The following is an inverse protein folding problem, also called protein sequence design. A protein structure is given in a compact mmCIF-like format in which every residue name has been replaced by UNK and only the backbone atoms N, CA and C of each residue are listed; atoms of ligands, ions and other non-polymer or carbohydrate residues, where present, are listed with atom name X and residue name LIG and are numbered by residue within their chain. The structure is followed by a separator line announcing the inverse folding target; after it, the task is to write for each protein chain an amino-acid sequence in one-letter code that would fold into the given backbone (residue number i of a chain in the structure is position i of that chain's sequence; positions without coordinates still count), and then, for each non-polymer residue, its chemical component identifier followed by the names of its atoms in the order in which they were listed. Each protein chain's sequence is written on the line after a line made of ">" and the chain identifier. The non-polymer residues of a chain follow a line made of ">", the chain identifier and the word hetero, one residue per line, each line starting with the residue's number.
data_IF_768729062771
#
_entry.id   IF_768729062771
#
_cell.length_a   1.000
_cell.length_b   1.000
_cell.length_c   1.000
_cell.angle_alpha   90.00
_cell.angle_beta   90.00
_cell.angle_gamma   90.00
#
_symmetry.space_group_name_H-M   'P 1'
#
loop_
_entity.id
_entity.type
_entity.pdbx_description
1 polymer ?
#
# COMPACT_ATOMS: atom_id res chain seq x y z
N UNK A 1 -29.09 2.24 23.05
CA UNK A 1 -27.78 1.18 22.41
C UNK A 1 -28.32 -0.15 22.12
N UNK A 2 -29.28 -1.01 23.02
CA UNK A 2 -29.58 -1.99 22.85
C UNK A 2 -30.47 -2.50 21.80
N UNK A 3 -31.38 -1.98 21.82
CA UNK A 3 -32.42 -1.74 21.01
C UNK A 3 -31.69 -1.31 19.23
N UNK A 4 -30.45 -0.85 19.22
CA UNK A 4 -30.19 0.01 17.95
C UNK A 4 -29.36 -1.10 17.70
N UNK A 5 -28.66 -2.04 18.43
CA UNK A 5 -27.90 -3.60 18.29
C UNK A 5 -28.72 -4.32 17.80
N UNK A 6 -30.12 -4.83 18.53
CA UNK A 6 -30.74 -5.99 18.04
C UNK A 6 -31.21 -5.54 16.61
N UNK A 7 -31.73 -3.98 15.94
CA UNK A 7 -32.03 -4.01 15.01
C UNK A 7 -31.22 -4.13 13.89
N UNK A 8 -29.27 -3.53 14.44
CA UNK A 8 -28.50 -3.81 13.23
C UNK A 8 -28.07 -5.10 13.01
N UNK A 9 -28.47 -5.99 13.63
CA UNK A 9 -28.17 -7.42 13.67
C UNK A 9 -29.51 -8.20 12.56
N UNK A 10 -30.46 -7.37 13.28
CA UNK A 10 -32.04 -8.04 12.11
C UNK A 10 -31.55 -7.44 11.04
N UNK A 11 -31.05 -6.58 10.43
CA UNK A 11 -31.14 -6.08 9.25
C UNK A 11 -29.23 -7.14 8.35
N UNK A 12 -28.50 -7.12 9.11
CA UNK A 12 -27.78 -8.50 9.03
C UNK A 12 -28.00 -9.49 8.77
N UNK A 13 -28.97 -10.22 9.53
CA UNK A 13 -30.25 -11.40 9.29
C UNK A 13 -30.69 -11.52 7.90
N UNK A 14 -31.47 -10.53 7.54
CA UNK A 14 -31.94 -10.53 6.16
C UNK A 14 -30.56 -10.40 5.08
N UNK A 15 -29.91 -9.81 5.10
CA UNK A 15 -28.83 -9.97 4.15
C UNK A 15 -27.88 -11.11 3.71
N UNK A 16 -27.83 -11.49 4.98
CA UNK A 16 -27.59 -13.18 5.06
C UNK A 16 -27.64 -14.44 3.57
N UNK A 17 -28.82 -14.05 3.55
CA UNK A 17 -29.32 -15.68 2.42
C UNK A 17 -28.61 -14.99 1.48
N UNK A 18 -29.13 -13.48 0.75
CA UNK A 18 -28.22 -13.17 -0.41
C UNK A 18 -27.27 -13.23 -0.96
N UNK A 19 -26.06 -13.28 0.28
CA UNK A 19 -24.79 -13.27 0.15
C UNK A 19 -24.21 -14.73 0.20
N UNK A 20 -24.92 -15.82 1.10
CA UNK A 20 -24.80 -17.30 0.83
C UNK A 20 -25.13 -17.78 -0.24
N UNK A 21 -26.46 -17.10 -1.22
CA UNK A 21 -26.14 -17.35 -2.42
C UNK A 21 -25.20 -16.88 -3.33
N UNK A 22 -24.08 -15.95 -3.25
CA UNK A 22 -23.31 -15.63 -4.26
C UNK A 22 -22.32 -16.93 -4.54
N UNK A 23 -21.91 -17.32 -5.93
CA UNK A 23 -20.90 -18.42 -5.74
C UNK A 23 -20.06 -17.88 -7.00
N UNK A 24 -18.76 -18.14 -7.00
CA UNK A 24 -17.38 -17.62 -7.80
C UNK A 24 -17.83 -18.49 -9.26
N UNK A 25 -17.52 -17.66 -10.04
CA UNK A 25 -17.24 -17.55 -11.63
C UNK A 25 -15.77 -17.33 -11.83
N UNK A 26 -15.74 -17.65 -13.42
CA UNK A 26 -14.42 -16.97 -13.81
C UNK A 26 -14.83 -15.73 -14.40
N UNK A 27 -13.43 -15.25 -13.51
CA UNK A 27 -13.49 -13.65 -14.07
C UNK A 27 -12.14 -13.24 -14.67
N UNK A 28 -12.10 -12.06 -15.71
CA UNK A 28 -10.95 -11.97 -16.63
C UNK A 28 -9.93 -11.51 -15.23
N UNK A 29 -8.73 -11.30 -15.56
CA UNK A 29 -7.62 -10.65 -14.66
C UNK A 29 -7.60 -9.14 -14.50
N UNK A 30 -8.44 -8.63 -15.93
CA UNK A 30 -8.52 -7.00 -15.87
C UNK A 30 -9.31 -6.84 -14.54
N UNK A 31 -10.29 -7.53 -14.08
CA UNK A 31 -11.18 -7.53 -13.05
C UNK A 31 -10.19 -7.21 -11.82
N UNK A 32 -9.10 -7.50 -11.24
CA UNK A 32 -8.11 -7.78 -10.07
C UNK A 32 -7.38 -6.39 -9.96
N UNK A 33 -7.53 -6.30 -8.55
CA UNK A 33 -6.97 -4.67 -8.39
C UNK A 33 -6.19 -5.65 -6.90
N UNK A 34 -4.68 -5.28 -7.19
CA UNK A 34 -3.84 -5.56 -6.38
C UNK A 34 -3.35 -4.51 -5.30
N UNK A 35 -3.41 -4.54 -4.04
CA UNK A 35 -2.09 -3.46 -2.96
C UNK A 35 -1.49 -4.16 -2.16
N UNK A 36 -0.16 -3.13 -2.51
CA UNK A 36 0.85 -3.79 -2.36
C UNK A 36 1.52 -3.27 -0.70
N UNK A 37 1.73 -3.74 -0.25
CA UNK A 37 2.61 -2.92 1.43
C UNK A 37 3.52 -4.34 1.90
N UNK A 38 4.49 -3.55 2.65
CA UNK A 38 5.31 -4.20 3.18
C UNK A 38 5.00 -4.58 4.86
N UNK A 39 5.22 -5.22 5.37
CA UNK A 39 5.61 -5.93 7.03
C UNK A 39 6.61 -5.36 8.00
N UNK A 40 6.96 -6.49 8.61
CA UNK A 40 8.42 -6.04 9.04
C UNK A 40 10.03 -6.26 7.94
N UNK A 41 9.79 -5.14 7.79
CA UNK A 41 11.08 -5.01 6.42
C UNK A 41 12.36 -5.34 7.07
N UNK A 42 13.13 -5.85 6.05
CA UNK A 42 14.69 -6.37 6.90
C UNK A 42 15.46 -5.89 5.64
N UNK A 43 16.86 -6.29 5.58
CA UNK A 43 18.05 -6.08 4.91
C UNK A 43 17.84 -6.64 3.60
N UNK A 44 16.77 -8.09 3.67
CA UNK A 44 16.80 -8.87 2.84
C UNK A 44 15.45 -8.70 1.70
N UNK A 45 14.43 -8.00 1.89
CA UNK A 45 13.06 -7.37 1.60
C UNK A 45 13.61 -7.20 0.14
N UNK A 46 14.23 -5.79 -0.04
CA UNK A 46 14.51 -5.40 -0.85
C UNK A 46 15.11 -5.95 -2.55
N UNK A 47 16.16 -6.99 -1.87
CA UNK A 47 16.62 -8.51 -2.62
C UNK A 47 16.03 -9.36 -2.87
N UNK A 48 14.79 -10.01 -2.57
CA UNK A 48 14.40 -10.93 -2.40
C UNK A 48 12.25 -10.82 -2.55
N UNK A 49 11.81 -10.57 -1.39
CA UNK A 49 10.72 -10.41 -1.79
C UNK A 49 9.89 -9.44 -2.49
N UNK A 50 10.37 -8.07 -2.69
CA UNK A 50 9.95 -6.80 -3.02
C UNK A 50 10.41 -7.08 -4.70
N UNK A 51 11.79 -7.12 -5.28
CA UNK A 51 11.46 -7.78 -6.32
C UNK A 51 10.58 -8.83 -7.25
N UNK A 52 9.99 -9.84 -6.39
CA UNK A 52 9.54 -11.12 -7.14
C UNK A 52 7.68 -9.95 -6.76
N UNK A 53 7.63 -9.39 -5.78
CA UNK A 53 6.49 -8.78 -5.96
C UNK A 53 6.25 -8.12 -7.15
N UNK A 54 7.35 -6.97 -7.57
CA UNK A 54 7.33 -5.89 -8.63
C UNK A 54 7.11 -6.61 -9.78
N UNK A 55 7.69 -7.76 -9.98
CA UNK A 55 7.37 -9.09 -11.36
C UNK A 55 6.19 -9.35 -11.21
N UNK A 56 4.94 -10.13 -9.65
CA UNK A 56 4.16 -9.96 -10.25
C UNK A 56 2.75 -8.91 -9.91
N UNK A 57 3.29 -7.81 -9.96
CA UNK A 57 2.53 -6.69 -10.49
C UNK A 57 2.76 -6.20 -11.56
N UNK A 58 3.75 -6.42 -12.02
CA UNK A 58 3.98 -6.42 -13.75
C UNK A 58 3.35 -7.67 -14.30
N UNK A 59 3.09 -8.68 -13.85
CA UNK A 59 2.41 -9.94 -14.53
C UNK A 59 0.63 -9.33 -14.34
N UNK A 60 0.32 -8.59 -13.24
CA UNK A 60 -1.04 -8.25 -13.11
C UNK A 60 -1.97 -6.86 -14.51
N UNK A 61 -0.47 -6.35 -14.66
CA UNK A 61 -0.89 -4.91 -14.92
C UNK A 61 -1.07 -5.25 -16.56
N UNK A 62 0.22 -6.09 -17.09
CA UNK A 62 0.11 -6.27 -18.52
C UNK A 62 -0.92 -7.43 -18.44
N UNK A 63 -1.68 -7.80 -18.13
CA UNK A 63 -3.30 -8.41 -18.15
C UNK A 63 -4.53 -7.49 -17.99
N UNK A 64 -3.86 -6.30 -18.01
CA UNK A 64 -5.24 -5.45 -17.82
C UNK A 64 -5.65 -5.09 -16.29
N UNK A 65 -5.18 -5.70 -15.65
CA UNK A 65 -5.67 -5.38 -13.98
C UNK A 65 -4.85 -4.29 -13.24
N UNK A 66 -4.73 -3.88 -12.05
CA UNK A 66 -4.39 -2.62 -10.85
C UNK A 66 -3.81 -3.46 -10.04
N UNK A 67 -1.98 -2.49 -10.13
CA UNK A 67 -1.28 -3.00 -8.79
C UNK A 67 -1.16 -1.63 -8.30
N UNK A 68 -1.43 -1.86 -6.93
CA UNK A 68 -1.30 -0.17 -5.80
C UNK A 68 -0.41 -0.35 -4.87
N UNK A 69 0.92 0.15 -5.40
CA UNK A 69 2.19 0.44 -4.45
C UNK A 69 1.27 1.42 -3.19
N UNK A 70 1.56 1.15 -1.85
CA UNK A 70 0.61 1.66 -0.82
C UNK A 70 2.24 2.20 -0.42
N UNK A 71 1.38 2.75 1.46
CA UNK A 71 2.73 3.42 2.23
C UNK A 71 3.69 4.19 1.71
N UNK A 72 3.00 5.33 1.22
CA UNK A 72 3.78 6.65 0.81
C UNK A 72 4.87 7.30 1.69
N UNK A 73 5.22 7.12 3.11
CA UNK A 73 5.85 7.01 4.00
C UNK A 73 7.27 6.40 3.99
N UNK A 74 6.61 4.89 3.11
CA UNK A 74 7.92 3.71 2.87
C UNK A 74 8.87 4.27 1.78
N UNK A 75 8.40 4.93 0.74
CA UNK A 75 9.25 5.68 -0.35
C UNK A 75 10.22 7.26 -0.73
N UNK A 76 9.93 7.65 1.02
CA UNK A 76 10.56 9.04 1.21
C UNK A 76 12.24 9.06 1.25
N UNK A 77 12.42 9.38 0.56
CA UNK A 77 13.89 9.78 -0.32
C UNK A 77 14.23 8.67 -1.37
N UNK A 78 13.23 8.33 -2.26
CA UNK A 78 13.54 7.73 -3.53
C UNK A 78 12.14 7.78 -4.33
N UNK A 79 11.60 8.76 -4.46
CA UNK A 79 10.41 9.20 -4.29
C UNK A 79 10.70 9.92 -6.33
N UNK A 80 11.94 10.41 -6.22
CA UNK A 80 12.53 10.81 -7.47
C UNK A 80 12.32 9.31 -8.89
N UNK A 81 12.48 8.33 -8.13
CA UNK A 81 12.80 7.05 -8.89
C UNK A 81 11.16 6.45 -9.90
N UNK A 82 10.01 7.15 -8.73
CA UNK A 82 8.63 7.03 -9.07
C UNK A 82 8.32 8.12 -9.98
N UNK A 83 8.44 9.59 -9.80
CA UNK A 83 8.21 10.56 -10.95
C UNK A 83 8.86 10.26 -12.13
N UNK A 84 10.04 9.77 -12.27
CA UNK A 84 10.68 9.72 -13.62
C UNK A 84 9.78 8.51 -14.60
N UNK A 85 9.39 7.49 -13.50
CA UNK A 85 8.12 6.88 -14.26
C UNK A 85 6.44 6.98 -14.50
N UNK A 86 6.44 8.49 -14.03
CA UNK A 86 5.00 8.93 -13.91
C UNK A 86 4.28 8.80 -15.35
N UNK A 87 3.13 8.46 -15.89
CA UNK A 87 2.99 9.17 -16.90
C UNK A 87 2.60 10.37 -17.76
N UNK A 88 2.54 11.18 -16.81
CA UNK A 88 2.35 12.43 -16.99
C UNK A 88 3.56 13.04 -15.88
N UNK A 89 3.27 14.77 -16.15
CA UNK A 89 4.13 15.63 -14.78
C UNK A 89 3.22 15.58 -13.88
N UNK A 90 2.09 16.01 -13.96
CA UNK A 90 0.46 16.04 -13.08
C UNK A 90 0.70 14.71 -12.10
N UNK A 91 0.64 13.53 -12.54
CA UNK A 91 0.90 12.76 -12.16
C UNK A 91 2.09 12.96 -10.88
N UNK A 92 2.90 12.96 -10.89
CA UNK A 92 4.20 13.32 -10.35
C UNK A 92 4.23 14.25 -9.31
N UNK A 93 3.55 15.32 -9.88
CA UNK A 93 3.34 16.40 -8.78
C UNK A 93 2.29 16.01 -7.79
N UNK A 94 1.07 15.27 -7.97
CA UNK A 94 0.33 14.22 -7.20
C UNK A 94 0.47 13.61 -5.97
N UNK A 95 2.40 12.79 -6.85
CA UNK A 95 2.95 12.16 -5.34
C UNK A 95 3.74 13.46 -4.53
N UNK A 96 4.02 14.27 -5.49
CA UNK A 96 5.04 15.26 -4.37
C UNK A 96 4.51 15.91 -3.19
N UNK A 97 2.56 16.57 -4.08
CA UNK A 97 2.21 16.98 -2.78
C UNK A 97 1.52 15.78 -1.77
N UNK A 98 1.61 14.53 -2.33
CA UNK A 98 1.09 13.59 -0.77
C UNK A 98 2.53 13.44 0.01
N UNK A 99 3.47 13.28 -0.20
CA UNK A 99 4.83 13.82 0.20
C UNK A 99 4.89 14.76 1.15
N UNK A 100 4.63 16.06 0.70
CA UNK A 100 4.43 16.74 1.44
C UNK A 100 3.52 17.23 2.39
N UNK A 101 2.38 16.72 2.33
CA UNK A 101 1.24 16.46 3.32
C UNK A 101 1.24 15.47 4.20
N UNK A 102 2.01 14.26 4.05
CA UNK A 102 2.85 13.60 4.89
C UNK A 102 4.10 14.48 5.70
N UNK A 103 4.56 14.85 5.37
CA UNK A 103 5.74 16.01 6.42
C UNK A 103 5.24 16.64 6.77
N UNK A 104 4.15 17.17 5.99
CA UNK A 104 3.08 18.72 7.72
C UNK A 104 2.98 17.80 8.38
N UNK A 105 1.98 16.72 7.90
CA UNK A 105 1.42 15.65 9.27
C UNK A 105 2.72 15.30 9.94
N UNK A 106 3.56 14.81 9.90
CA UNK A 106 4.92 14.17 10.74
C UNK A 106 4.69 15.41 11.79
N UNK A 107 5.49 16.96 11.23
CA UNK A 107 5.88 17.85 12.02
C UNK A 107 5.04 18.20 12.92
N UNK A 108 3.33 18.59 12.51
CA UNK A 108 2.71 18.57 13.49
C UNK A 108 2.09 17.61 14.89
N UNK A 109 3.03 16.61 14.77
CA UNK A 109 2.68 15.52 15.62
C UNK A 109 4.47 15.17 16.24
N UNK A 110 5.56 16.42 16.15
CA UNK A 110 6.58 16.37 16.87
C UNK A 110 7.78 15.14 16.26
N UNK A 111 7.10 14.53 14.85
CA UNK A 111 7.64 13.56 13.88
C UNK A 111 8.31 14.10 12.78
N UNK A 112 9.47 13.30 12.37
CA UNK A 112 10.00 13.75 11.08
C UNK A 112 9.86 12.45 10.16
N UNK A 113 9.39 12.54 9.10
CA UNK A 113 9.20 11.49 7.62
C UNK A 113 10.28 10.50 7.88
N UNK A 114 11.96 11.05 7.98
CA UNK A 114 13.09 10.28 8.13
C UNK A 114 12.82 9.44 9.15
N UNK A 115 12.43 9.40 9.90
CA UNK A 115 12.35 8.71 11.30
C UNK A 115 12.13 7.28 11.14
N UNK A 116 11.82 6.84 9.78
CA UNK A 116 11.42 5.44 9.56
C UNK A 116 12.85 5.06 8.67
N UNK A 117 13.20 3.49 9.33
CA UNK A 117 13.09 2.40 9.59
C UNK A 117 12.57 2.52 11.09
N UNK A 118 11.51 1.37 11.34
CA UNK A 118 11.17 0.88 12.76
C UNK A 118 12.26 0.41 13.68
N UNK A 119 12.04 0.71 14.71
CA UNK A 119 13.24 -0.44 15.39
C UNK A 119 13.50 -1.87 14.97
N UNK A 120 11.84 -2.41 15.15
CA UNK A 120 12.24 -4.30 14.25
C UNK A 120 13.15 -4.47 12.54
N UNK A 121 12.61 -2.70 11.95
CA UNK A 121 13.58 -3.18 10.86
C UNK A 121 14.94 -2.44 11.03
N UNK A 122 15.43 -1.71 11.70
CA UNK A 122 16.90 -1.90 12.56
C UNK A 122 17.65 -3.12 12.59
N UNK A 123 17.13 -3.86 13.72
CA UNK A 123 17.39 -4.97 14.00
C UNK A 123 17.28 -5.99 12.68
N UNK A 124 16.23 -5.93 11.65
CA UNK A 124 16.48 -6.57 10.80
C UNK A 124 17.24 -6.00 9.94
N UNK A 125 17.73 -5.00 9.85
CA UNK A 125 19.26 -4.53 8.92
C UNK A 125 19.33 -3.65 8.29
N UNK A 126 17.98 -2.81 8.04
CA UNK A 126 17.71 -1.14 7.64
C UNK A 126 18.23 -0.07 8.12
N UNK A 127 19.24 0.14 7.61
CA UNK A 127 19.87 1.22 8.77
C UNK A 127 19.74 2.63 8.12
N UNK A 128 18.88 2.65 6.94
CA UNK A 128 18.27 3.98 6.63
C UNK A 128 17.42 4.10 5.97
N UNK A 129 16.14 5.48 6.03
CA UNK A 129 15.09 5.52 5.20
C UNK A 129 15.33 5.41 3.83
N UNK A 130 16.82 5.66 3.44
CA UNK A 130 17.06 5.23 1.99
C UNK A 130 17.05 4.06 1.55
N UNK A 131 17.88 3.36 2.56
CA UNK A 131 17.69 1.88 2.34
C UNK A 131 16.07 0.59 2.38
N UNK A 132 15.71 1.41 3.21
CA UNK A 132 14.35 1.08 2.81
C UNK A 132 13.62 0.93 1.99
N UNK A 133 13.47 2.42 1.57
CA UNK A 133 12.39 2.98 0.51
C UNK A 133 13.25 2.65 -1.16
N UNK A 134 14.61 2.01 -1.04
CA UNK A 134 15.02 1.67 -2.46
C UNK A 134 14.65 0.19 -2.50
N UNK A 135 14.52 -0.66 -1.60
CA UNK A 135 13.59 -1.99 -1.57
C UNK A 135 12.25 -2.09 -1.81
#
# INVERSE_FOLDING_TARGET
>A
TRKTIEEAVSIIQELLPEIDAVKRTEQPLSGLKVALQCGGSDGYSGITANPALGYAADLVVKNGGTAVLSETPEIYGAEHLLTRRAATPAIAEKLMARIDWWRDYTAKNGAELNNNPSHGNKEGGLTTILDKSLG
#
